data_IF_703158359019
#
_entry.id   IF_703158359019
#
_cell.length_a   1.000
_cell.length_b   1.000
_cell.length_c   1.000
_cell.angle_alpha   90.00
_cell.angle_beta   90.00
_cell.angle_gamma   90.00
#
_symmetry.space_group_name_H-M   'P 1'
#
loop_
_entity.id
_entity.type
_entity.pdbx_description
1 polymer ?
#
# COMPACT_ATOMS: atom_id res chain seq x y z
N UNK A 1 1.59 -45.78 -37.38
CA UNK A 1 0.18 -44.88 -36.81
C UNK A 1 -0.30 -44.78 -35.71
N UNK A 2 -0.50 -45.84 -35.50
CA UNK A 2 -1.41 -45.64 -33.63
C UNK A 2 -0.79 -45.09 -32.54
N UNK A 3 0.64 -45.00 -32.59
CA UNK A 3 1.81 -44.53 -31.55
C UNK A 3 1.84 -43.28 -32.08
N UNK A 4 1.63 -42.97 -33.37
CA UNK A 4 1.97 -41.29 -33.32
C UNK A 4 0.65 -40.20 -32.85
N UNK A 5 -0.84 -40.88 -32.82
CA UNK A 5 -1.38 -40.33 -32.05
C UNK A 5 -1.51 -40.39 -30.62
N UNK A 6 -0.74 -41.25 -29.97
CA UNK A 6 -1.00 -41.24 -28.09
C UNK A 6 0.44 -39.98 -28.15
N UNK A 7 1.51 -39.84 -28.72
CA UNK A 7 2.61 -39.14 -29.04
C UNK A 7 2.25 -37.86 -29.23
N UNK A 8 0.98 -37.35 -29.90
CA UNK A 8 0.43 -35.83 -30.21
C UNK A 8 -0.06 -35.92 -29.07
N UNK A 9 -1.30 -36.57 -28.35
CA UNK A 9 -2.16 -36.67 -26.72
C UNK A 9 -1.20 -35.79 -26.15
N UNK A 10 0.30 -37.03 -25.79
CA UNK A 10 0.51 -36.31 -24.78
C UNK A 10 1.58 -35.07 -24.73
N UNK A 11 2.08 -34.57 -26.10
CA UNK A 11 2.47 -33.23 -26.37
C UNK A 11 0.98 -31.86 -26.35
N UNK A 12 0.29 -32.59 -26.64
CA UNK A 12 -0.64 -32.11 -26.12
C UNK A 12 -1.87 -31.24 -24.68
N UNK A 13 -1.04 -32.47 -24.24
CA UNK A 13 -1.82 -32.17 -22.51
C UNK A 13 -0.40 -31.45 -22.14
N UNK A 14 0.73 -31.59 -22.71
CA UNK A 14 1.97 -30.79 -21.87
C UNK A 14 1.97 -29.02 -21.93
N UNK A 15 1.30 -29.13 -23.77
CA UNK A 15 0.92 -27.65 -23.85
C UNK A 15 -0.19 -27.11 -23.29
N UNK A 16 -1.21 -28.07 -23.15
CA UNK A 16 -2.73 -27.17 -22.16
C UNK A 16 -2.05 -27.07 -20.75
N UNK A 17 -1.11 -27.47 -19.93
CA UNK A 17 -0.81 -27.25 -18.88
C UNK A 17 0.31 -26.12 -18.49
N UNK A 18 1.18 -26.40 -19.58
CA UNK A 18 2.10 -25.02 -19.96
C UNK A 18 1.29 -24.04 -19.72
N UNK A 19 0.26 -23.69 -20.62
CA UNK A 19 -0.45 -22.51 -21.01
C UNK A 19 -1.35 -22.44 -19.64
N UNK A 20 -2.41 -23.35 -19.17
CA UNK A 20 -3.01 -23.20 -17.60
C UNK A 20 -2.32 -22.24 -16.83
N UNK A 21 -0.56 -22.69 -16.50
CA UNK A 21 -0.09 -22.44 -15.29
C UNK A 21 0.13 -21.17 -15.71
N UNK A 22 0.84 -20.87 -17.28
CA UNK A 22 1.51 -19.36 -17.80
C UNK A 22 0.40 -18.58 -17.59
N UNK A 23 -0.89 -18.62 -17.77
CA UNK A 23 -1.84 -17.30 -17.33
C UNK A 23 -2.33 -17.75 -16.30
N UNK A 24 -2.29 -18.63 -14.94
CA UNK A 24 -2.68 -18.46 -13.75
C UNK A 24 -1.62 -18.04 -12.98
N UNK A 25 -0.26 -17.82 -13.45
CA UNK A 25 0.56 -16.85 -12.49
C UNK A 25 1.11 -15.70 -13.11
N UNK A 26 -0.09 -15.02 -14.01
CA UNK A 26 0.42 -13.73 -14.26
C UNK A 26 -0.27 -13.14 -13.34
N UNK A 27 0.74 -12.62 -12.34
CA UNK A 27 -0.01 -11.25 -11.38
C UNK A 27 -0.91 -10.41 -12.05
N UNK A 28 -1.76 -10.15 -11.69
CA UNK A 28 -2.85 -8.46 -12.19
C UNK A 28 -1.90 -7.40 -11.86
N UNK A 29 -1.70 -6.48 -12.86
CA UNK A 29 -1.09 -5.25 -13.06
C UNK A 29 -2.11 -4.65 -11.51
N UNK A 30 -1.28 -3.94 -11.15
CA UNK A 30 -1.66 -3.75 -9.36
C UNK A 30 -3.04 -2.61 -9.99
N UNK A 31 -3.92 -2.68 -9.81
CA UNK A 31 -4.52 -1.26 -9.70
C UNK A 31 -3.65 -0.09 -9.49
N UNK A 32 -3.90 0.99 -10.08
CA UNK A 32 -2.93 2.68 -9.22
C UNK A 32 -4.53 3.02 -8.58
N UNK A 33 -4.73 2.87 -7.52
CA UNK A 33 -5.64 3.67 -6.61
C UNK A 33 -5.33 5.47 -6.03
N UNK A 34 -5.23 6.30 -7.19
CA UNK A 34 -5.02 7.06 -6.93
C UNK A 34 -6.04 8.44 -5.61
N UNK A 35 -5.32 7.84 -4.76
CA UNK A 35 -5.40 8.84 -3.32
C UNK A 35 -5.71 10.35 -3.43
N UNK A 36 -6.83 10.84 -4.17
CA UNK A 36 -6.39 12.56 -3.73
C UNK A 36 -6.96 12.94 -1.93
N UNK A 37 -5.70 14.17 -2.14
CA UNK A 37 -6.16 14.46 -1.04
C UNK A 37 -6.50 15.83 -1.19
N UNK A 38 -7.48 15.72 -0.50
CA UNK A 38 -8.09 17.70 -0.77
C UNK A 38 -7.60 18.43 -0.28
N UNK A 39 -7.12 19.32 -1.06
CA UNK A 39 -5.97 20.67 -0.89
C UNK A 39 -7.35 21.44 0.61
N UNK A 40 -8.22 21.16 1.00
CA UNK A 40 -9.04 22.12 1.72
C UNK A 40 -8.29 21.30 3.40
N UNK A 41 -7.92 20.39 3.42
CA UNK A 41 -7.59 19.45 4.31
C UNK A 41 -6.21 20.55 5.18
N UNK A 42 -5.09 19.89 3.87
CA UNK A 42 -4.08 20.92 4.24
C UNK A 42 -4.61 22.97 4.55
N UNK A 43 -5.45 23.43 4.15
CA UNK A 43 -5.56 24.40 3.84
C UNK A 43 -6.28 24.27 5.66
N UNK A 44 -7.02 23.44 5.76
CA UNK A 44 -7.57 23.50 7.63
C UNK A 44 -6.53 23.50 8.23
N UNK A 45 -5.39 22.44 8.37
CA UNK A 45 -4.40 21.97 9.11
C UNK A 45 -3.16 23.58 9.54
N UNK A 46 -3.02 24.01 7.68
CA UNK A 46 -2.29 25.40 8.01
C UNK A 46 -3.17 26.63 8.44
N UNK A 47 -4.62 26.61 8.94
CA UNK A 47 -5.08 28.06 9.36
C UNK A 47 -4.67 27.84 10.65
N UNK A 48 -4.79 29.41 11.30
CA UNK A 48 -4.35 29.41 12.80
C UNK A 48 -5.24 29.35 13.40
N UNK A 49 -6.23 28.27 13.24
CA UNK A 49 -7.26 28.11 14.09
C UNK A 49 -6.86 26.63 14.28
N UNK A 50 -5.95 25.88 14.18
CA UNK A 50 -6.18 24.57 14.02
C UNK A 50 -4.18 24.82 13.92
N UNK A 51 -3.78 25.60 14.08
CA UNK A 51 -1.76 25.15 14.12
C UNK A 51 -1.47 24.79 15.17
N UNK A 52 -0.93 23.41 15.24
CA UNK A 52 0.08 22.22 15.84
C UNK A 52 0.64 23.04 17.05
N UNK A 53 1.47 23.93 16.36
CA UNK A 53 2.37 24.68 17.21
C UNK A 53 1.29 24.93 18.05
N UNK A 54 0.72 25.90 18.04
CA UNK A 54 -0.29 26.36 19.44
C UNK A 54 -1.06 25.43 20.36
N UNK A 55 -1.47 24.45 20.04
CA UNK A 55 -2.03 23.21 20.37
C UNK A 55 -0.86 22.78 21.83
N UNK A 56 0.02 22.38 21.32
CA UNK A 56 1.44 21.91 21.32
C UNK A 56 2.30 22.67 22.26
N UNK A 57 1.88 23.89 22.28
CA UNK A 57 3.47 24.79 22.62
C UNK A 57 3.44 24.86 24.11
N UNK A 58 2.64 24.75 24.92
CA UNK A 58 2.70 24.36 26.25
C UNK A 58 3.46 22.82 26.72
N UNK A 59 3.13 22.13 26.15
CA UNK A 59 4.35 20.97 26.33
C UNK A 59 5.17 21.41 26.43
N UNK A 60 5.77 22.50 26.07
CA UNK A 60 7.57 22.32 25.60
C UNK A 60 7.98 23.89 26.52
N UNK A 61 6.90 24.77 26.71
CA UNK A 61 7.14 26.08 27.24
C UNK A 61 6.75 25.87 28.95
N UNK A 62 6.03 24.69 29.45
CA UNK A 62 5.27 24.84 30.55
C UNK A 62 6.74 24.09 31.48
N UNK A 63 6.80 24.52 32.35
CA UNK A 63 8.23 23.61 33.34
C UNK A 63 7.14 22.88 33.81
N UNK A 64 7.26 21.69 33.73
CA UNK A 64 7.08 20.26 33.80
C UNK A 64 7.47 20.31 35.40
N UNK A 65 6.17 20.05 36.57
CA UNK A 65 6.17 19.77 38.08
C UNK A 65 7.43 19.33 38.48
N UNK A 66 8.05 17.77 37.89
CA UNK A 66 8.93 17.27 38.49
C UNK A 66 10.17 18.16 38.36
N UNK A 67 10.40 19.07 37.19
CA UNK A 67 11.72 19.62 37.37
C UNK A 67 11.65 20.85 38.43
N UNK A 68 10.77 21.20 38.88
CA UNK A 68 10.43 22.07 40.06
C UNK A 68 11.09 21.93 41.33
N UNK A 69 10.53 20.05 41.67
CA UNK A 69 10.95 19.44 43.10
C UNK A 69 12.21 19.12 43.03
N UNK A 70 13.02 19.16 42.36
CA UNK A 70 14.73 18.87 41.94
C UNK A 70 15.65 20.09 42.55
N UNK A 71 15.19 20.92 42.82
CA UNK A 71 16.21 22.06 42.85
C UNK A 71 15.65 22.41 44.65
#
# INVERSE_FOLDING_TARGET
MKAIAVFLLFIGMFLVVQGYYQESTKCPTPKVEVKYIPRSLYEEQLSDKQKLQVHFKSMFEDVTPWLLMQQ
#
